data_IF_890669798064
#
_entry.id   IF_890669798064
#
_cell.length_a   1.000
_cell.length_b   1.000
_cell.length_c   1.000
_cell.angle_alpha   90.00
_cell.angle_beta   90.00
_cell.angle_gamma   90.00
#
_symmetry.space_group_name_H-M   'P 1'
#
loop_
_entity.id
_entity.type
_entity.pdbx_description
1 polymer ?
#
# COMPACT_ATOMS: atom_id res chain seq x y z
N UNK A 1 -4.85 -17.44 6.98
CA UNK A 1 -5.35 -16.80 8.32
C UNK A 1 -6.30 -15.66 8.15
N UNK A 2 -6.00 -14.93 7.22
CA UNK A 2 -7.32 -14.06 6.47
C UNK A 2 -8.67 -14.64 6.39
N UNK A 3 -8.82 -15.24 5.64
CA UNK A 3 -10.24 -15.96 5.49
C UNK A 3 -10.79 -16.53 6.76
N UNK A 4 -9.99 -17.23 7.91
CA UNK A 4 -10.63 -17.10 9.28
C UNK A 4 -11.31 -16.22 10.15
N UNK A 5 -10.24 -15.19 9.65
CA UNK A 5 -10.39 -13.90 10.76
C UNK A 5 -11.91 -13.38 10.16
N UNK A 6 -12.36 -13.02 8.80
CA UNK A 6 -13.03 -12.77 8.00
C UNK A 6 -14.64 -13.37 8.51
N UNK A 7 -14.27 -14.44 8.57
CA UNK A 7 -15.86 -15.56 8.57
C UNK A 7 -15.39 -15.39 10.30
N UNK A 8 -15.03 -14.87 10.84
CA UNK A 8 -15.39 -14.81 12.80
C UNK A 8 -15.68 -13.32 12.66
N UNK A 9 -16.18 -12.24 11.67
CA UNK A 9 -16.44 -11.32 11.69
C UNK A 9 -15.16 -10.20 11.89
N UNK A 10 -13.36 -10.35 12.16
CA UNK A 10 -12.72 -10.06 11.95
C UNK A 10 -12.60 -8.46 10.97
N UNK A 11 -12.10 -7.73 11.46
CA UNK A 11 -11.45 -6.02 10.65
C UNK A 11 -10.25 -6.48 9.75
N UNK A 12 -9.88 -6.54 8.43
CA UNK A 12 -8.90 -6.99 7.85
C UNK A 12 -8.93 -6.00 6.90
N UNK A 13 -7.93 -5.22 6.51
CA UNK A 13 -7.47 -4.34 5.82
C UNK A 13 -6.49 -5.14 4.55
N UNK A 14 -7.40 -5.28 3.06
CA UNK A 14 -6.83 -5.95 2.18
C UNK A 14 -5.43 -5.08 1.70
N UNK A 15 -4.17 -5.65 1.46
CA UNK A 15 -2.90 -4.95 0.68
C UNK A 15 -2.92 -5.61 -0.55
N UNK A 16 -2.91 -4.01 -1.60
CA UNK A 16 -2.68 -4.15 -2.52
C UNK A 16 -1.32 -4.22 -3.43
N UNK A 17 -1.59 -5.15 -3.97
CA UNK A 17 0.14 -5.66 -4.57
C UNK A 17 -0.63 -5.67 -6.26
N UNK A 18 0.28 -5.10 -7.03
CA UNK A 18 0.45 -4.46 -8.30
C UNK A 18 2.43 -4.94 -9.19
N UNK A 19 2.06 -4.81 -10.36
CA UNK A 19 3.26 -5.54 -11.38
C UNK A 19 2.94 -4.16 -12.09
N UNK A 20 4.09 -4.28 -13.30
CA UNK A 20 4.24 -3.62 -14.40
C UNK A 20 2.49 -3.13 -15.07
N UNK A 21 2.67 -1.71 -15.66
CA UNK A 21 1.21 -1.47 -16.06
C UNK A 21 0.24 -2.55 -16.81
N UNK A 22 0.28 -3.32 -17.36
CA UNK A 22 0.03 -4.64 -18.22
C UNK A 22 -1.25 -5.20 -16.88
N UNK A 23 -0.63 -5.57 -15.77
CA UNK A 23 -1.63 -5.87 -14.51
C UNK A 23 -2.54 -5.08 -14.12
N UNK A 24 -2.57 -3.43 -14.19
CA UNK A 24 -3.74 -2.66 -13.94
C UNK A 24 -4.91 -2.57 -13.84
N UNK A 25 -5.31 -3.46 -15.44
CA UNK A 25 -6.49 -3.41 -15.20
C UNK A 25 -7.10 -4.66 -14.55
N UNK A 26 -6.63 -6.00 -14.05
CA UNK A 26 -7.33 -6.87 -13.27
C UNK A 26 -6.43 -6.94 -11.92
N UNK A 27 -5.40 -6.32 -11.35
CA UNK A 27 -5.03 -6.55 -10.28
C UNK A 27 -5.20 -5.24 -9.11
N UNK A 28 -6.46 -4.84 -9.18
CA UNK A 28 -7.04 -4.25 -7.76
C UNK A 28 -8.86 -4.64 -7.79
N UNK A 29 -9.15 -5.88 -8.79
CA UNK A 29 -10.47 -6.40 -8.57
C UNK A 29 -10.27 -6.98 -7.33
N UNK A 30 -11.86 -6.60 -6.12
CA UNK A 30 -11.89 -7.62 -5.25
C UNK A 30 -11.40 -6.55 -4.16
N UNK A 31 -10.57 -5.78 -4.62
CA UNK A 31 -10.53 -4.17 -3.48
C UNK A 31 -11.72 -3.30 -3.27
N UNK A 32 -11.91 -3.22 -1.66
CA UNK A 32 -12.79 -2.25 -1.38
C UNK A 32 -12.87 -0.77 -1.88
N UNK A 33 -13.69 -0.17 -2.45
CA UNK A 33 -13.97 1.12 -2.92
C UNK A 33 -13.91 2.18 -1.88
N UNK A 34 -13.43 2.94 -2.07
CA UNK A 34 -13.93 4.36 -0.84
C UNK A 34 -13.59 4.05 0.01
N UNK A 35 -12.52 2.79 0.55
CA UNK A 35 -12.38 1.91 1.84
C UNK A 35 -10.35 2.80 2.38
N UNK A 36 -10.41 2.08 3.11
CA UNK A 36 -8.85 1.66 3.74
C UNK A 36 -8.10 0.72 2.48
N UNK A 37 -6.92 0.50 2.31
CA UNK A 37 -6.09 -0.39 1.67
C UNK A 37 -4.56 -0.38 1.97
N UNK A 38 -4.20 -1.39 1.88
CA UNK A 38 -2.48 -1.15 2.57
C UNK A 38 -1.62 -1.86 1.01
N UNK A 39 -0.28 -1.17 1.26
CA UNK A 39 0.86 -1.44 0.38
C UNK A 39 2.10 -1.43 1.11
N UNK A 40 3.25 -1.91 0.55
CA UNK A 40 4.14 -1.83 0.95
C UNK A 40 5.21 -1.14 -0.10
N UNK A 41 6.44 -0.79 0.81
CA UNK A 41 7.46 -0.11 0.19
C UNK A 41 8.69 -1.20 0.09
N UNK A 42 8.38 -1.95 1.55
CA UNK A 42 9.71 -3.20 1.22
C UNK A 42 10.14 -3.50 0.13
N UNK A 43 11.12 -3.50 -0.47
CA UNK A 43 11.84 -4.54 -1.46
C UNK A 43 11.77 -3.70 -2.47
N UNK A 44 10.82 -2.56 -3.30
CA UNK A 44 10.09 -1.85 -3.94
C UNK A 44 11.46 -0.45 -3.62
N UNK A 45 11.62 0.12 -3.34
CA UNK A 45 12.16 1.84 -3.18
C UNK A 45 13.68 1.50 -3.47
N UNK A 46 13.88 0.92 -3.46
CA UNK A 46 15.60 0.55 -3.67
C UNK A 46 16.36 0.13 -5.60
N UNK A 47 15.24 -0.54 -6.26
CA UNK A 47 15.37 -0.90 -7.22
C UNK A 47 14.81 -0.03 -8.73
N UNK A 48 15.59 0.53 -9.08
CA UNK A 48 14.29 1.57 -10.07
C UNK A 48 13.72 1.09 -10.31
N UNK A 49 13.46 0.11 -11.12
CA UNK A 49 12.13 -0.72 -11.91
C UNK A 49 11.03 -0.88 -11.12
N UNK A 50 11.17 -1.50 -10.03
CA UNK A 50 10.53 -1.70 -9.01
C UNK A 50 9.85 -0.75 -8.42
N UNK A 51 10.84 0.33 -8.65
CA UNK A 51 10.36 2.02 -7.90
C UNK A 51 9.66 2.14 -8.95
N UNK A 52 9.49 2.72 -10.19
CA UNK A 52 8.73 2.66 -11.21
C UNK A 52 7.54 2.20 -11.65
N UNK A 53 7.66 1.33 -11.20
CA UNK A 53 5.90 -0.21 -10.62
C UNK A 53 5.42 0.12 -10.05
N UNK A 54 5.81 0.13 -8.43
CA UNK A 54 5.78 1.37 -7.39
C UNK A 54 4.91 2.59 -7.45
N UNK A 55 5.50 3.36 -8.00
CA UNK A 55 4.46 5.06 -8.39
C UNK A 55 3.65 4.85 -9.31
N UNK A 56 3.89 4.15 -10.34
CA UNK A 56 3.19 3.92 -11.31
C UNK A 56 1.22 3.25 -10.61
N UNK A 57 1.99 2.15 -10.10
CA UNK A 57 1.10 1.09 -9.56
C UNK A 57 -0.09 1.88 -8.66
N UNK A 58 0.60 2.77 -7.63
CA UNK A 58 -0.06 3.23 -6.86
C UNK A 58 -0.80 4.80 -7.98
N UNK A 59 -0.28 5.30 -8.31
CA UNK A 59 -1.59 6.51 -9.05
C UNK A 59 -2.43 5.39 -9.41
N UNK A 60 -2.57 4.47 -10.29
CA UNK A 60 -3.69 3.33 -10.46
C UNK A 60 -4.58 3.03 -9.89
N UNK A 61 -3.77 2.52 -8.62
CA UNK A 61 -4.84 2.34 -7.24
C UNK A 61 -5.50 3.12 -6.69
N UNK A 62 -5.08 4.50 -6.81
CA UNK A 62 -5.48 5.58 -6.11
C UNK A 62 -7.17 6.57 -7.20
N UNK A 63 -6.38 5.83 -8.54
CA UNK A 63 -7.90 6.56 -9.52
C UNK A 63 -8.93 5.28 -9.64
N UNK A 64 -8.49 3.90 -9.28
CA UNK A 64 -9.44 3.10 -9.57
C UNK A 64 -10.26 2.33 -8.17
N UNK A 65 -9.76 2.68 -7.43
CA UNK A 65 -10.24 2.11 -6.03
C UNK A 65 -10.53 3.58 -5.42
N UNK A 66 -10.35 4.57 -5.56
CA UNK A 66 -10.42 5.95 -4.58
C UNK A 66 -10.19 6.03 -2.94
N UNK A 67 -8.93 5.27 -2.46
CA UNK A 67 -8.81 4.81 -0.82
C UNK A 67 -9.20 5.75 0.09
N UNK A 68 -9.92 5.93 0.75
CA UNK A 68 -9.94 6.92 1.76
C UNK A 68 -8.75 7.14 3.03
N UNK A 69 -8.46 5.91 2.84
CA UNK A 69 -7.31 5.59 3.66
C UNK A 69 -5.98 4.49 3.18
N UNK A 70 -4.91 5.47 3.14
CA UNK A 70 -3.60 4.41 2.23
C UNK A 70 -2.29 4.20 3.35
N UNK A 71 -2.37 2.67 3.70
CA UNK A 71 -1.86 2.36 5.11
C UNK A 71 -0.40 2.30 4.47
N UNK A 72 0.50 2.25 4.59
CA UNK A 72 2.11 2.11 3.55
C UNK A 72 2.92 1.42 4.89
N UNK A 73 3.00 0.02 4.62
CA UNK A 73 4.09 -0.68 5.44
C UNK A 73 5.50 -0.37 4.31
N UNK A 74 6.17 0.17 5.55
CA UNK A 74 7.72 0.22 5.29
C UNK A 74 7.82 1.56 5.28
N UNK A 75 9.09 1.76 4.44
CA UNK A 75 9.65 2.93 4.35
C UNK A 75 8.56 4.18 3.71
N UNK A 76 8.38 5.09 4.55
CA UNK A 76 7.56 5.99 3.79
C UNK A 76 8.10 6.91 2.61
N UNK A 77 6.83 6.94 1.97
CA UNK A 77 7.67 7.90 0.72
C UNK A 77 6.67 9.08 0.93
N UNK A 78 7.55 10.40 1.25
CA UNK A 78 6.89 11.66 2.16
C UNK A 78 6.62 12.34 0.67
N UNK A 79 6.73 12.40 -0.37
CA UNK A 79 5.79 12.66 -2.18
C UNK A 79 4.61 12.08 -1.97
N UNK A 80 4.02 11.55 -1.05
CA UNK A 80 2.28 10.57 -1.78
C UNK A 80 1.65 11.72 -1.04
N UNK A 81 2.26 12.56 0.21
CA UNK A 81 1.25 13.48 1.00
C UNK A 81 1.06 14.75 -0.11
N UNK A 82 1.86 15.03 -1.03
CA UNK A 82 1.81 16.46 -1.44
C UNK A 82 1.30 15.80 -3.02
N UNK A 83 1.11 14.30 -3.51
CA UNK A 83 0.38 14.27 -4.61
C UNK A 83 -0.77 13.75 -4.28
N UNK A 84 -0.96 13.80 -3.17
CA UNK A 84 -2.57 12.78 -2.55
C UNK A 84 -3.05 13.93 -1.50
N UNK A 85 -3.10 14.76 -1.26
CA UNK A 85 -3.85 15.60 0.10
C UNK A 85 -5.53 14.96 0.58
N UNK A 86 -5.88 14.17 -0.37
CA UNK A 86 -7.35 13.89 0.16
C UNK A 86 -7.06 12.73 0.35
N UNK A 87 -6.59 12.27 0.89
CA UNK A 87 -6.01 10.78 0.74
C UNK A 87 -5.33 10.77 2.31
N UNK A 88 -6.19 10.00 3.33
CA UNK A 88 -5.35 10.04 4.29
C UNK A 88 -4.24 8.69 4.61
N UNK A 89 -3.06 9.27 4.25
CA UNK A 89 -1.87 8.35 4.42
C UNK A 89 -0.92 8.23 5.85
N UNK A 90 -1.25 6.59 5.92
CA UNK A 90 -0.86 5.98 7.21
C UNK A 90 1.16 5.43 7.40
N UNK A 91 1.74 5.65 7.87
CA UNK A 91 3.32 4.89 7.92
C UNK A 91 3.04 4.15 8.28
N UNK A 92 3.56 2.59 8.23
CA UNK A 92 3.58 1.62 9.56
C UNK A 92 5.54 1.42 9.38
N UNK A 93 6.26 1.68 10.26
CA UNK A 93 7.62 1.36 9.91
C UNK A 93 7.79 -0.58 9.93
N UNK A 94 8.49 -0.58 8.95
CA UNK A 94 9.30 -2.37 8.69
C UNK A 94 9.23 -2.69 10.07
N UNK A 95 9.50 -4.21 10.17
CA UNK A 95 10.27 -5.07 11.58
C UNK A 95 11.51 -5.04 11.26
N UNK A 96 12.57 -4.08 10.33
CA UNK A 96 14.06 -3.76 10.14
C UNK A 96 13.86 -2.43 10.52
N UNK A 97 12.85 -1.71 10.20
CA UNK A 97 13.26 -0.09 10.68
C UNK A 97 12.94 0.11 12.68
N UNK A 98 11.92 -0.89 12.37
CA UNK A 98 12.15 -0.59 14.55
C UNK A 98 12.51 -1.55 15.35
N UNK A 99 13.16 -2.55 14.56
CA UNK A 99 14.30 -3.01 15.18
C UNK A 99 15.96 -2.16 15.31
N UNK A 100 16.27 -1.21 14.52
CA UNK A 100 17.21 -0.24 14.30
C UNK A 100 16.89 0.66 15.48
N UNK A 101 15.50 1.18 15.84
CA UNK A 101 14.62 2.11 16.91
C UNK A 101 15.32 1.44 17.51
N UNK A 102 15.04 -0.09 18.31
CA UNK A 102 15.46 -0.31 19.53
C UNK A 102 16.78 -0.60 19.99
N UNK A 103 17.46 -0.55 18.98
CA UNK A 103 19.17 -0.34 19.02
C UNK A 103 20.12 0.44 19.53
N UNK A 104 19.11 1.62 19.55
CA UNK A 104 19.62 2.92 19.63
C UNK A 104 18.97 3.55 20.84
#
# INVERSE_FOLDING_TARGET
MAYAVQKNNGIMIPTAGFGPEKTWDWCFDGLPMNSSVAVTTNGTLDDPEARRIFVGGIDALVHTVYPKNLIVCGKYPEWLNNKYPNVNIVGIPSYGQQWQRRCL
#
